data_IF_141686985285
#
_entry.id   IF_141686985285
#
_cell.length_a   1.000
_cell.length_b   1.000
_cell.length_c   1.000
_cell.angle_alpha   90.00
_cell.angle_beta   90.00
_cell.angle_gamma   90.00
#
_symmetry.space_group_name_H-M   'P 1'
#
loop_
_entity.id
_entity.type
_entity.pdbx_description
1 polymer ?
#
# COMPACT_ATOMS: atom_id res chain seq x y z
N UNK A 1 -12.74 -0.50 -3.46
CA UNK A 1 -10.88 -1.23 -3.35
C UNK A 1 -11.04 -1.78 -1.54
N UNK A 2 -11.30 -1.60 -0.93
CA UNK A 2 -11.20 -1.79 0.78
C UNK A 2 -11.54 -3.38 0.99
N UNK A 3 -12.76 -3.74 0.39
CA UNK A 3 -13.53 -4.92 0.76
C UNK A 3 -12.92 -6.05 -0.22
N UNK A 4 -12.26 -5.92 -1.70
CA UNK A 4 -11.74 -6.66 -2.29
C UNK A 4 -10.20 -7.18 -1.39
N UNK A 5 -9.47 -5.83 -1.46
CA UNK A 5 -7.98 -5.89 -0.82
C UNK A 5 -8.05 -7.10 0.53
N UNK A 6 -9.18 -6.72 1.09
CA UNK A 6 -9.03 -7.39 2.82
C UNK A 6 -9.67 -8.95 2.45
N UNK A 7 -10.27 -9.30 1.77
CA UNK A 7 -10.74 -10.33 1.10
C UNK A 7 -9.26 -11.43 0.75
N UNK A 8 -8.92 -10.75 -0.49
CA UNK A 8 -7.19 -11.56 -1.15
C UNK A 8 -6.26 -11.64 0.62
N UNK A 9 -5.80 -10.67 1.20
CA UNK A 9 -5.44 -10.43 2.13
C UNK A 9 -5.72 -11.91 3.36
N UNK A 10 -6.99 -11.93 3.79
CA UNK A 10 -7.31 -13.56 4.53
C UNK A 10 -7.34 -14.12 3.84
N UNK A 11 -7.73 -14.26 2.65
CA UNK A 11 -7.48 -15.05 1.86
C UNK A 11 -5.98 -16.10 2.30
N UNK A 12 -5.22 -15.41 1.43
CA UNK A 12 -3.93 -15.24 1.78
C UNK A 12 -3.30 -15.72 2.66
N UNK A 13 -3.43 -15.17 3.97
CA UNK A 13 -2.84 -15.90 5.55
C UNK A 13 -4.09 -16.91 6.21
N UNK A 14 -5.11 -17.25 5.81
CA UNK A 14 -5.86 -18.57 6.16
C UNK A 14 -6.01 -19.34 5.25
N UNK A 15 -6.20 -19.07 4.27
CA UNK A 15 -6.34 -20.51 3.43
C UNK A 15 -4.92 -21.24 2.87
N UNK A 16 -5.20 -22.38 2.42
CA UNK A 16 -3.70 -23.29 1.60
C UNK A 16 -3.44 -22.31 0.64
N UNK A 17 -2.26 -22.38 -0.19
CA UNK A 17 -1.94 -21.77 -1.16
C UNK A 17 -2.50 -23.19 -2.10
N UNK A 18 -3.13 -23.08 -3.11
CA UNK A 18 -3.83 -23.83 -4.42
C UNK A 18 -2.40 -23.83 -5.51
N UNK A 19 -1.75 -23.07 -5.74
CA UNK A 19 -1.04 -22.85 -6.66
C UNK A 19 0.62 -22.81 -6.21
N UNK A 20 1.92 -23.62 -7.33
CA UNK A 20 3.17 -23.59 -7.11
C UNK A 20 3.70 -22.29 -7.08
N UNK A 21 4.53 -22.23 -6.01
CA UNK A 21 5.00 -20.64 -6.00
C UNK A 21 6.42 -20.70 -5.46
N UNK A 22 7.44 -20.23 -5.65
CA UNK A 22 9.13 -19.87 -5.24
C UNK A 22 9.18 -20.18 -3.70
N UNK A 23 9.83 -21.17 -3.26
CA UNK A 23 10.37 -21.56 -2.06
C UNK A 23 10.06 -20.61 -1.50
N UNK A 24 10.67 -18.95 -1.23
CA UNK A 24 10.71 -17.79 -0.65
C UNK A 24 8.85 -17.94 0.02
N UNK A 25 8.43 -17.80 -1.17
CA UNK A 25 6.99 -17.18 -0.60
C UNK A 25 6.38 -18.33 0.22
N UNK A 26 6.43 -19.74 -0.34
CA UNK A 26 5.78 -20.95 0.19
C UNK A 26 6.37 -21.14 2.33
N UNK A 27 7.55 -20.71 2.07
CA UNK A 27 8.15 -20.27 3.54
C UNK A 27 7.30 -19.58 4.38
N UNK A 28 7.37 -18.74 3.94
CA UNK A 28 7.04 -17.45 4.48
C UNK A 28 5.44 -17.55 4.79
N UNK A 29 4.73 -18.09 3.94
CA UNK A 29 3.07 -18.53 4.10
C UNK A 29 2.80 -19.65 4.87
N UNK A 30 3.53 -21.09 4.88
CA UNK A 30 3.48 -21.77 6.03
C UNK A 30 3.65 -21.17 7.23
N UNK A 31 5.09 -19.82 7.19
CA UNK A 31 4.95 -19.62 8.93
C UNK A 31 3.42 -18.83 9.32
N UNK A 32 3.52 -17.74 8.02
CA UNK A 32 1.84 -16.69 8.57
C UNK A 32 0.93 -17.68 9.08
N UNK A 33 0.53 -18.68 8.21
CA UNK A 33 -0.71 -19.80 8.68
C UNK A 33 -0.27 -20.81 10.57
N UNK A 34 1.02 -20.64 11.12
CA UNK A 34 0.95 -20.46 12.27
C UNK A 34 0.10 -19.89 13.14
N UNK A 35 0.20 -18.81 13.29
CA UNK A 35 0.06 -17.63 13.63
C UNK A 35 -1.00 -16.61 13.21
N UNK A 36 -2.49 -17.32 12.74
CA UNK A 36 -3.25 -16.28 11.67
C UNK A 36 -3.60 -15.43 12.20
N UNK A 37 -3.35 -14.22 11.89
CA UNK A 37 -4.11 -12.50 12.18
C UNK A 37 -5.24 -12.57 11.38
N UNK A 38 -6.22 -12.30 12.40
CA UNK A 38 -7.50 -11.73 11.91
C UNK A 38 -7.56 -10.57 11.66
N UNK A 39 -6.27 -9.32 12.40
CA UNK A 39 -6.86 -8.20 12.27
C UNK A 39 -6.70 -7.59 10.64
N UNK A 40 -7.44 -6.62 10.56
CA UNK A 40 -7.52 -6.05 9.27
C UNK A 40 -6.35 -5.07 8.64
N UNK A 41 -5.78 -5.26 7.53
CA UNK A 41 -4.90 -4.87 6.65
C UNK A 41 -5.46 -3.79 6.00
N UNK A 42 -6.13 -3.46 6.08
CA UNK A 42 -6.95 -2.04 5.42
C UNK A 42 -7.48 -1.14 6.49
N UNK A 43 -7.50 -0.40 7.14
CA UNK A 43 -8.19 0.57 7.61
C UNK A 43 -9.23 1.07 7.35
N UNK A 44 -9.00 2.09 6.07
CA UNK A 44 -10.11 3.06 5.48
C UNK A 44 -10.15 2.20 3.46
N UNK A 45 -8.68 2.23 3.44
CA UNK A 45 -8.24 1.92 1.80
C UNK A 45 -9.47 3.01 1.14
N UNK A 46 -8.78 4.20 1.63
CA UNK A 46 -9.81 5.54 1.08
C UNK A 46 -8.53 6.03 -0.01
N UNK A 47 -8.77 6.51 -1.06
CA UNK A 47 -7.70 7.46 -1.98
C UNK A 47 -7.48 8.67 -1.79
N UNK A 48 -6.84 9.59 -1.00
CA UNK A 48 -6.92 10.91 -0.49
C UNK A 48 -7.01 11.37 1.11
N UNK A 49 -7.07 10.22 1.46
CA UNK A 49 -7.63 10.38 3.01
C UNK A 49 -6.63 11.11 3.89
N UNK A 50 -5.57 11.21 3.47
CA UNK A 50 -4.36 12.08 3.69
C UNK A 50 -5.08 13.67 4.03
N UNK A 51 -5.16 14.09 3.16
CA UNK A 51 -5.81 15.36 2.74
C UNK A 51 -6.75 15.56 4.21
N UNK A 52 -7.26 15.39 4.51
CA UNK A 52 -7.99 15.65 6.19
C UNK A 52 -6.97 15.62 7.20
N UNK A 53 -5.86 14.94 7.02
CA UNK A 53 -4.67 14.70 7.93
C UNK A 53 -3.32 15.63 8.13
N UNK A 54 -3.16 16.45 6.87
CA UNK A 54 -2.06 17.22 6.79
C UNK A 54 -2.60 18.67 6.70
N UNK A 55 -2.21 19.62 7.66
CA UNK A 55 -2.37 21.26 7.47
C UNK A 55 -1.46 21.29 5.89
N UNK A 56 -1.93 22.62 5.46
CA UNK A 56 -1.39 23.26 4.86
C UNK A 56 0.00 23.92 4.74
N UNK A 57 0.68 24.10 5.50
CA UNK A 57 2.32 23.61 5.93
C UNK A 57 2.56 22.38 5.73
N UNK A 58 2.49 21.37 6.57
CA UNK A 58 2.25 20.03 5.98
C UNK A 58 2.62 19.57 4.87
N UNK A 59 1.86 20.19 4.40
CA UNK A 59 1.47 19.67 2.20
C UNK A 59 2.41 20.12 1.62
N UNK A 60 2.92 21.55 1.94
CA UNK A 60 3.90 22.05 1.14
C UNK A 60 5.64 21.69 1.70
N UNK A 61 5.62 21.52 2.84
CA UNK A 61 7.14 20.46 3.57
C UNK A 61 6.88 19.51 2.76
N UNK A 62 5.68 18.65 2.70
CA UNK A 62 5.89 17.37 2.10
C UNK A 62 6.35 17.56 0.40
N UNK A 63 5.62 17.98 -0.23
CA UNK A 63 6.26 18.79 -1.67
C UNK A 63 7.62 18.89 -1.87
N UNK A 64 7.65 20.19 -1.31
CA UNK A 64 8.97 20.74 -1.61
C UNK A 64 9.77 19.10 -1.34
N UNK A 65 9.86 18.23 -0.42
CA UNK A 65 10.34 16.92 -0.37
C UNK A 65 10.58 16.02 -1.49
N UNK A 66 9.03 15.71 -1.67
CA UNK A 66 9.35 14.89 -2.83
C UNK A 66 9.92 15.40 -4.30
N UNK A 67 9.94 16.59 -4.42
CA UNK A 67 10.61 17.32 -5.68
C UNK A 67 11.75 17.49 -5.35
N UNK A 68 12.00 17.37 -4.20
CA UNK A 68 13.75 17.68 -3.83
C UNK A 68 14.19 15.96 -4.05
N UNK A 69 13.82 14.85 -3.83
CA UNK A 69 14.14 13.85 -3.35
C UNK A 69 13.63 13.30 -5.20
N UNK A 70 12.42 13.39 -5.76
CA UNK A 70 12.08 12.61 -7.07
C UNK A 70 12.41 13.60 -7.97
N UNK A 71 13.53 14.66 -8.08
CA UNK A 71 14.16 15.77 -9.09
C UNK A 71 14.78 14.55 -9.98
N UNK A 72 14.84 14.43 -10.81
CA UNK A 72 15.27 14.09 -12.17
C UNK A 72 15.15 12.54 -12.45
N UNK A 73 13.58 12.08 -11.97
CA UNK A 73 12.49 11.22 -12.03
C UNK A 73 11.15 11.61 -12.94
N UNK A 74 10.73 10.89 -13.80
CA UNK A 74 9.80 10.84 -15.11
C UNK A 74 8.55 10.93 -14.24
N UNK A 75 8.69 10.60 -12.49
CA UNK A 75 7.29 10.47 -11.59
C UNK A 75 6.92 11.95 -11.28
N UNK A 76 7.80 13.38 -11.33
CA UNK A 76 7.11 14.44 -11.37
C UNK A 76 6.37 15.01 -12.21
N UNK A 77 6.82 14.78 -13.25
CA UNK A 77 6.46 15.64 -14.93
C UNK A 77 4.62 14.28 -14.64
N UNK A 78 4.79 13.16 -14.59
CA UNK A 78 3.74 12.09 -15.10
C UNK A 78 2.65 12.29 -14.08
N UNK A 79 3.01 13.02 -12.39
CA UNK A 79 2.06 13.24 -11.76
C UNK A 79 1.55 14.51 -11.95
N UNK A 80 2.11 15.21 -12.44
CA UNK A 80 1.42 16.82 -12.75
C UNK A 80 0.58 16.28 -14.53
N UNK A 81 0.93 15.55 -15.06
CA UNK A 81 0.01 15.58 -16.40
C UNK A 81 -1.14 14.67 -15.41
N UNK A 82 -1.07 14.12 -14.62
CA UNK A 82 -2.66 13.02 -14.25
C UNK A 82 -3.31 14.53 -13.10
N UNK A 83 -3.16 15.40 -12.86
CA UNK A 83 -3.42 16.19 -11.51
C UNK A 83 -3.44 15.90 -10.29
N UNK A 84 -2.41 14.78 -10.10
CA UNK A 84 -1.47 14.55 -8.73
C UNK A 84 -0.96 15.86 -7.79
N UNK A 85 -0.16 16.32 -8.35
CA UNK A 85 0.75 17.76 -8.06
C UNK A 85 0.43 19.45 -8.93
#
# INVERSE_FOLDING_TARGET
MKQHSEKNFTDFFTNPLTVDVAKGLRVFHEVSQKHPSTASFTRKGIVGDWKEHFTEEMNERMNAKIVERLSGADFIELWKKYGIM
#
